data_IF_724741948835
#
_entry.id   IF_724741948835
#
_cell.length_a   1.000
_cell.length_b   1.000
_cell.length_c   1.000
_cell.angle_alpha   90.00
_cell.angle_beta   90.00
_cell.angle_gamma   90.00
#
_symmetry.space_group_name_H-M   'P 1'
#
loop_
_entity.id
_entity.type
_entity.pdbx_description
1 polymer ?
#
# COMPACT_ATOMS: atom_id res chain seq x y z
N UNK A 1 -31.88 -7.90 -5.41
CA UNK A 1 -31.09 -9.38 -5.37
C UNK A 1 -29.37 -9.40 -5.96
N UNK A 2 -28.67 -9.95 -4.73
CA UNK A 2 -27.40 -9.89 -5.14
C UNK A 2 -26.68 -10.95 -6.20
N UNK A 3 -25.81 -10.42 -6.85
CA UNK A 3 -25.36 -11.03 -8.18
C UNK A 3 -25.41 -12.71 -7.71
N UNK A 4 -25.50 -13.94 -8.61
CA UNK A 4 -25.94 -15.08 -8.78
C UNK A 4 -24.80 -16.15 -8.11
N UNK A 5 -23.17 -14.95 -8.79
CA UNK A 5 -22.09 -16.01 -8.11
C UNK A 5 -21.85 -15.28 -6.68
N UNK A 6 -21.82 -16.25 -5.80
CA UNK A 6 -20.63 -15.72 -4.85
C UNK A 6 -19.75 -15.03 -4.89
N UNK A 7 -18.72 -15.35 -5.63
CA UNK A 7 -17.33 -14.93 -5.77
C UNK A 7 -17.15 -13.51 -6.16
N UNK A 8 -18.26 -12.79 -6.24
CA UNK A 8 -18.58 -11.63 -7.41
C UNK A 8 -19.95 -10.72 -6.30
N UNK A 9 -20.43 -11.65 -5.69
CA UNK A 9 -21.26 -10.38 -4.53
C UNK A 9 -20.76 -10.20 -3.34
N UNK A 10 -21.99 -9.50 -2.95
CA UNK A 10 -21.27 -9.34 -1.33
C UNK A 10 -21.66 -9.97 -0.26
N UNK A 11 -22.13 -10.95 -0.01
CA UNK A 11 -23.03 -11.77 1.08
C UNK A 11 -21.92 -12.26 1.83
N UNK A 12 -20.60 -13.09 1.15
CA UNK A 12 -19.30 -13.83 1.64
C UNK A 12 -18.94 -12.44 2.76
N UNK A 13 -18.55 -11.64 2.22
CA UNK A 13 -17.85 -10.21 3.14
C UNK A 13 -19.39 -9.85 4.10
N UNK A 14 -20.23 -9.93 3.74
CA UNK A 14 -21.72 -9.40 4.78
C UNK A 14 -21.73 -10.33 6.05
N UNK A 15 -21.53 -11.75 5.77
CA UNK A 15 -21.63 -12.93 6.54
C UNK A 15 -20.63 -13.02 7.61
N UNK A 16 -19.29 -13.16 6.88
CA UNK A 16 -18.51 -12.96 7.44
C UNK A 16 -17.93 -11.55 8.71
N UNK A 17 -18.69 -10.65 8.43
CA UNK A 17 -18.39 -9.14 8.90
C UNK A 17 -19.50 -8.97 10.30
N UNK A 18 -20.89 -9.05 9.89
CA UNK A 18 -21.92 -9.21 10.88
C UNK A 18 -22.48 -10.73 11.93
N UNK A 19 -22.45 -10.30 13.20
CA UNK A 19 -22.80 -11.40 13.31
C UNK A 19 -24.60 -11.91 13.02
N UNK A 20 -25.32 -10.24 12.43
CA UNK A 20 -26.51 -10.56 12.29
C UNK A 20 -26.56 -11.28 10.58
N UNK A 21 -27.66 -11.47 10.07
CA UNK A 21 -27.84 -12.01 8.74
C UNK A 21 -27.74 -10.37 7.74
N UNK A 22 -27.10 -10.49 6.40
CA UNK A 22 -27.11 -9.33 5.76
C UNK A 22 -28.48 -8.39 5.57
N UNK A 23 -29.42 -9.19 5.35
CA UNK A 23 -30.93 -8.79 5.08
C UNK A 23 -31.39 -8.08 6.41
N UNK A 24 -31.00 -8.08 7.90
CA UNK A 24 -31.16 -7.30 9.40
C UNK A 24 -31.36 -5.89 9.10
N UNK A 25 -32.26 -5.54 9.89
CA UNK A 25 -32.59 -3.89 9.88
C UNK A 25 -32.12 -3.42 11.53
N UNK A 26 -31.65 -4.38 12.51
CA UNK A 26 -31.14 -3.31 13.82
C UNK A 26 -30.31 -4.55 13.91
N UNK A 27 -29.30 -3.73 15.08
CA UNK A 27 -28.29 -4.17 15.87
C UNK A 27 -28.06 -3.73 16.95
N UNK A 28 -26.74 -4.26 17.76
CA UNK A 28 -26.51 -3.42 19.06
C UNK A 28 -25.66 -2.36 18.97
N UNK A 29 -25.45 -1.18 19.76
CA UNK A 29 -24.47 0.31 20.23
C UNK A 29 -24.33 -0.11 21.37
N UNK A 30 -22.98 0.65 21.27
CA UNK A 30 -22.82 1.16 22.89
C UNK A 30 -22.26 -0.18 24.02
N UNK A 31 -22.27 -1.47 23.65
CA UNK A 31 -22.07 -2.59 24.10
C UNK A 31 -20.80 -3.16 23.76
N UNK A 32 -19.67 -2.43 22.83
CA UNK A 32 -18.12 -2.85 22.92
C UNK A 32 -17.16 -2.33 22.83
N UNK A 33 -17.10 -1.37 24.15
CA UNK A 33 -16.10 -1.31 25.11
C UNK A 33 -15.40 -0.38 24.19
N UNK A 34 -15.81 0.47 23.24
CA UNK A 34 -15.10 1.34 22.67
C UNK A 34 -13.94 1.20 21.34
N UNK A 35 -12.99 1.53 21.71
CA UNK A 35 -11.76 1.34 21.06
C UNK A 35 -11.10 -0.19 21.00
N UNK A 36 -11.50 -0.69 22.75
CA UNK A 36 -10.52 -1.88 23.05
C UNK A 36 -11.09 -3.01 22.39
N UNK A 37 -12.46 -2.81 21.47
CA UNK A 37 -12.88 -4.20 20.77
C UNK A 37 -11.75 -4.05 19.62
N UNK A 38 -11.30 -3.03 19.13
CA UNK A 38 -10.05 -3.68 17.94
C UNK A 38 -8.78 -3.82 18.45
N UNK A 39 -8.09 -4.69 17.86
CA UNK A 39 -6.60 -5.22 18.26
C UNK A 39 -5.88 -3.76 17.79
N UNK A 40 -5.84 -3.12 16.30
CA UNK A 40 -4.85 -2.15 15.89
C UNK A 40 -5.23 -0.71 16.79
N UNK A 41 -6.74 -0.44 17.34
CA UNK A 41 -6.69 0.46 18.22
C UNK A 41 -5.89 0.69 19.30
N UNK A 42 -5.44 -0.68 19.82
CA UNK A 42 -5.40 -0.92 21.31
C UNK A 42 -3.50 -1.02 21.35
N UNK A 43 -3.26 -1.65 19.96
CA UNK A 43 -1.68 -1.51 19.29
C UNK A 43 -1.28 0.01 19.39
N UNK A 44 -2.08 1.20 18.91
CA UNK A 44 -1.73 2.47 18.75
C UNK A 44 -1.92 2.94 20.18
N UNK A 45 -2.49 2.65 21.00
CA UNK A 45 -2.86 3.17 22.53
C UNK A 45 -1.11 3.34 23.07
N UNK A 46 -0.43 1.75 22.68
CA UNK A 46 0.26 1.15 23.89
C UNK A 46 1.58 1.76 23.25
N UNK A 47 1.62 1.78 21.75
CA UNK A 47 3.02 2.46 21.02
C UNK A 47 2.65 3.68 21.29
N UNK A 48 1.88 4.65 21.08
CA UNK A 48 1.38 5.95 21.67
C UNK A 48 1.82 6.75 22.64
N UNK A 49 1.90 5.69 23.63
CA UNK A 49 2.28 5.94 25.18
C UNK A 49 4.04 5.45 25.00
N UNK A 50 4.26 4.64 24.30
CA UNK A 50 6.19 4.64 24.50
C UNK A 50 6.52 5.96 23.63
N UNK A 51 6.05 5.94 22.25
CA UNK A 51 6.70 7.27 21.43
C UNK A 51 6.51 8.36 22.44
N UNK A 52 5.48 8.87 22.87
CA UNK A 52 5.30 9.97 24.38
C UNK A 52 6.69 10.02 25.30
N UNK A 53 6.97 9.09 25.10
CA UNK A 53 7.85 8.82 26.41
C UNK A 53 9.15 8.90 26.09
N UNK A 54 9.30 8.51 25.09
CA UNK A 54 10.59 8.23 24.27
C UNK A 54 11.37 10.12 23.86
N UNK A 55 9.81 10.89 23.51
CA UNK A 55 10.71 12.14 23.25
C UNK A 55 10.69 13.17 23.91
N UNK A 56 12.11 13.88 23.57
CA UNK A 56 12.87 14.47 24.80
C UNK A 56 11.69 15.99 25.41
N UNK A 57 10.81 16.44 25.04
CA UNK A 57 9.69 17.12 25.83
C UNK A 57 8.28 16.28 26.28
N UNK A 58 8.65 15.10 25.93
CA UNK A 58 7.22 13.90 26.26
C UNK A 58 6.18 15.09 25.45
N UNK A 59 6.23 15.44 24.22
CA UNK A 59 5.17 16.17 23.64
C UNK A 59 4.29 14.51 23.40
N UNK A 60 3.10 14.78 23.13
CA UNK A 60 2.00 13.87 23.35
C UNK A 60 2.01 13.49 22.11
N UNK A 61 0.99 12.09 22.10
CA UNK A 61 1.05 11.33 20.77
C UNK A 61 -0.29 11.17 20.61
N UNK A 62 -0.76 9.73 19.92
CA UNK A 62 -1.64 9.68 20.28
C UNK A 62 -2.32 9.27 21.29
N UNK A 63 -3.92 9.59 21.75
CA UNK A 63 -4.38 9.25 22.46
C UNK A 63 -6.21 9.46 22.45
N UNK A 64 -6.95 8.38 22.43
CA UNK A 64 -8.09 8.20 22.19
C UNK A 64 -9.23 8.87 22.97
N UNK A 65 -8.54 9.74 23.84
CA UNK A 65 -9.63 10.51 25.04
C UNK A 65 -9.52 11.80 24.42
N UNK A 66 -8.67 12.02 23.57
CA UNK A 66 -8.37 13.76 23.01
C UNK A 66 -9.04 13.37 21.59
N UNK A 67 -10.44 13.83 21.33
CA UNK A 67 -11.07 13.96 20.09
C UNK A 67 -12.19 13.56 20.21
N UNK A 68 -12.53 12.50 19.14
CA UNK A 68 -13.89 11.59 19.24
C UNK A 68 -13.38 10.11 19.32
N UNK A 69 -14.25 9.66 20.64
CA UNK A 69 -14.07 8.09 20.89
C UNK A 69 -14.44 7.10 19.96
N UNK A 70 -13.73 6.42 19.38
CA UNK A 70 -14.40 5.75 18.26
C UNK A 70 -14.58 3.91 18.81
N UNK A 71 -15.70 3.30 18.18
CA UNK A 71 -16.57 1.95 18.93
C UNK A 71 -17.37 2.10 19.29
N UNK A 72 -18.08 3.07 19.71
CA UNK A 72 -19.45 3.41 20.25
C UNK A 72 -20.30 2.05 19.32
N UNK A 73 -20.09 2.33 17.70
CA UNK A 73 -20.64 1.10 17.17
C UNK A 73 -19.54 0.33 16.63
N UNK A 74 -19.57 -1.24 16.19
CA UNK A 74 -19.11 -1.94 15.74
C UNK A 74 -17.99 -1.51 14.75
N UNK A 75 -16.87 -1.50 14.98
CA UNK A 75 -16.04 -1.83 14.23
C UNK A 75 -15.69 -2.85 13.09
N UNK A 76 -15.94 -2.50 11.75
CA UNK A 76 -15.80 -3.70 11.20
C UNK A 76 -14.50 -4.09 10.62
N UNK A 77 -14.33 -5.81 10.26
CA UNK A 77 -13.25 -5.72 9.00
C UNK A 77 -13.92 -5.43 7.70
N UNK A 78 -12.87 -5.49 6.83
CA UNK A 78 -13.23 -5.74 5.57
C UNK A 78 -12.38 -6.90 4.41
N UNK A 79 -13.41 -6.97 3.24
CA UNK A 79 -12.94 -8.24 2.68
C UNK A 79 -12.10 -7.41 1.30
N UNK A 80 -10.69 -8.00 1.24
CA UNK A 80 -10.64 -7.48 -0.14
C UNK A 80 -11.24 -7.77 -0.96
N UNK A 81 -11.95 -7.02 -1.92
CA UNK A 81 -12.49 -7.78 -3.11
C UNK A 81 -11.95 -9.11 -4.09
N UNK A 82 -12.62 -9.87 -4.37
CA UNK A 82 -12.50 -10.68 -5.33
C UNK A 82 -11.48 -11.76 -4.59
N UNK A 83 -11.19 -11.50 -3.37
CA UNK A 83 -9.96 -12.69 -2.41
C UNK A 83 -11.05 -13.00 -1.21
N UNK A 84 -10.86 -13.81 -0.66
CA UNK A 84 -10.84 -14.29 0.91
C UNK A 84 -10.08 -13.38 1.96
N UNK A 85 -9.46 -12.82 2.28
CA UNK A 85 -8.65 -11.60 2.70
C UNK A 85 -9.33 -11.18 3.41
N UNK A 86 -9.69 -10.99 4.72
CA UNK A 86 -10.13 -10.19 5.62
C UNK A 86 -9.29 -9.45 6.47
N UNK A 87 -9.25 -7.92 6.45
CA UNK A 87 -8.55 -7.19 6.80
C UNK A 87 -8.99 -6.24 7.88
N UNK A 88 -8.36 -5.59 8.16
CA UNK A 88 -8.88 -4.73 9.42
C UNK A 88 -8.46 -3.12 8.81
N UNK A 89 -9.51 -3.20 9.21
CA UNK A 89 -9.71 -1.16 9.16
C UNK A 89 -8.56 -0.03 8.58
N UNK A 90 -8.04 -0.27 9.63
CA UNK A 90 -6.38 0.81 9.72
C UNK A 90 -5.38 0.15 9.09
N UNK A 91 -5.34 -0.91 8.94
CA UNK A 91 -4.27 -1.74 7.83
C UNK A 91 -4.56 -1.57 5.93
N UNK A 92 -5.53 -0.82 5.74
CA UNK A 92 -6.05 -0.45 4.39
C UNK A 92 -5.55 1.30 4.37
N UNK A 93 -5.30 2.03 5.78
CA UNK A 93 -4.59 3.36 5.44
C UNK A 93 -3.52 3.25 4.96
N UNK A 94 -2.71 3.59 3.70
CA UNK A 94 -1.70 3.73 3.03
C UNK A 94 -0.43 3.22 4.18
N UNK A 95 -0.11 4.48 4.81
CA UNK A 95 0.74 4.89 5.88
C UNK A 95 1.20 3.38 6.48
N UNK A 96 -0.12 2.50 6.35
CA UNK A 96 0.29 0.98 7.29
C UNK A 96 0.20 -0.24 6.62
N UNK A 97 0.37 0.39 5.17
CA UNK A 97 0.38 -0.58 3.90
C UNK A 97 1.21 -0.23 3.12
N UNK A 98 2.20 -1.29 3.01
CA UNK A 98 3.05 -1.22 2.60
C UNK A 98 3.34 -1.46 0.76
N UNK A 99 2.24 -2.51 0.66
CA UNK A 99 1.95 -2.55 -0.51
C UNK A 99 1.35 -1.75 -1.51
N UNK A 100 0.63 -0.73 -0.72
CA UNK A 100 -0.26 0.08 -1.19
C UNK A 100 1.20 1.50 -1.52
N UNK A 101 1.93 1.52 -0.83
CA UNK A 101 3.27 2.97 -1.24
C UNK A 101 3.83 1.97 -1.82
N UNK A 102 4.27 0.43 -2.43
CA UNK A 102 5.56 0.46 -3.61
C UNK A 102 4.17 0.16 -4.65
N UNK A 103 2.93 -0.14 -4.78
CA UNK A 103 2.24 0.54 -6.00
C UNK A 103 2.63 1.45 -6.62
N UNK A 104 2.49 2.58 -5.52
CA UNK A 104 2.33 3.83 -5.89
C UNK A 104 4.33 4.38 -6.61
N UNK A 105 4.79 3.57 -5.63
CA UNK A 105 6.74 3.85 -5.68
C UNK A 105 6.45 3.21 -7.02
N UNK A 106 6.30 2.57 -8.00
CA UNK A 106 6.63 1.71 -8.83
C UNK A 106 6.10 2.31 -10.21
N UNK A 107 4.85 3.08 -10.09
CA UNK A 107 4.08 3.92 -11.09
C UNK A 107 5.33 5.07 -11.05
N UNK A 108 5.49 5.77 -10.00
CA UNK A 108 6.19 7.35 -10.00
C UNK A 108 8.05 6.86 -10.62
N UNK A 109 8.77 5.78 -10.00
CA UNK A 109 10.08 5.52 -10.42
C UNK A 109 9.94 4.94 -12.45
N UNK A 110 8.96 5.09 -12.84
CA UNK A 110 9.06 4.36 -14.43
C UNK A 110 9.17 5.33 -15.54
N UNK A 111 9.98 5.23 -16.18
CA UNK A 111 10.10 5.98 -17.70
C UNK A 111 10.52 5.26 -18.63
N UNK A 112 9.90 6.06 -19.87
CA UNK A 112 9.39 5.16 -21.61
C UNK A 112 10.43 6.25 -22.17
N UNK A 113 11.69 5.13 -22.95
CA UNK A 113 12.30 6.12 -23.76
C UNK A 113 12.77 4.94 -25.12
N UNK A 114 11.90 5.80 -25.82
CA UNK A 114 12.30 5.02 -27.61
C UNK A 114 14.23 5.23 -27.75
N UNK A 115 14.57 4.33 -29.17
CA UNK A 115 16.07 4.01 -29.14
C UNK A 115 16.00 5.02 -30.51
N UNK A 116 15.03 4.79 -31.45
CA UNK A 116 15.11 4.93 -32.69
C UNK A 116 16.27 6.49 -33.15
N UNK A 117 15.90 7.61 -32.27
CA UNK A 117 16.64 8.42 -32.56
C UNK A 117 17.76 8.55 -31.85
N UNK A 118 18.01 7.85 -31.14
CA UNK A 118 19.75 7.21 -30.86
C UNK A 118 20.63 6.86 -31.57
N UNK A 119 19.73 5.82 -32.06
CA UNK A 119 20.54 5.04 -33.10
C UNK A 119 20.53 5.84 -34.28
N UNK A 120 19.36 6.62 -35.22
CA UNK A 120 19.67 7.51 -36.15
C UNK A 120 20.83 8.79 -36.27
N UNK A 121 21.28 9.28 -34.78
CA UNK A 121 22.27 9.96 -33.98
C UNK A 121 23.42 9.23 -34.56
N UNK A 122 23.71 8.52 -34.38
CA UNK A 122 24.94 7.42 -34.29
C UNK A 122 25.21 6.92 -35.94
N UNK A 123 24.12 6.52 -36.58
CA UNK A 123 24.52 6.54 -37.39
C UNK A 123 24.85 7.55 -38.67
N UNK A 124 24.07 8.35 -38.62
CA UNK A 124 23.87 9.88 -39.91
C UNK A 124 25.22 10.82 -38.97
N UNK A 125 25.59 11.09 -37.99
CA UNK A 125 26.44 11.60 -37.35
C UNK A 125 28.11 11.05 -37.08
N UNK A 126 28.09 9.75 -36.70
CA UNK A 126 29.31 9.35 -36.33
C UNK A 126 29.71 8.39 -37.04
N UNK A 127 28.53 7.62 -38.05
CA UNK A 127 29.39 6.35 -38.69
C UNK A 127 29.09 5.47 -37.74
N UNK A 128 28.86 4.97 -36.83
CA UNK A 128 28.83 4.13 -35.97
C UNK A 128 27.49 3.31 -36.45
N UNK A 129 27.92 1.81 -36.75
CA UNK A 129 26.66 0.74 -36.66
C UNK A 129 25.86 0.25 -35.14
N UNK A 130 24.65 0.34 -35.83
CA UNK A 130 23.95 -0.25 -34.87
C UNK A 130 23.20 -1.58 -34.90
N UNK A 131 23.80 -2.72 -34.23
CA UNK A 131 23.31 -3.79 -34.04
C UNK A 131 22.82 -4.56 -33.09
N UNK A 132 22.18 -6.04 -32.95
CA UNK A 132 21.66 -6.61 -31.97
C UNK A 132 22.59 -6.53 -30.94
N UNK A 133 23.50 -7.17 -31.48
CA UNK A 133 24.97 -7.14 -30.44
C UNK A 133 25.20 -5.89 -29.70
N UNK A 134 25.36 -4.68 -30.69
CA UNK A 134 25.81 -3.47 -29.83
C UNK A 134 24.68 -3.38 -29.42
N UNK A 135 22.93 -3.15 -29.34
CA UNK A 135 21.88 -2.77 -28.67
C UNK A 135 21.94 -3.87 -26.89
N UNK A 136 22.31 -4.88 -27.06
CA UNK A 136 23.02 -6.17 -26.04
C UNK A 136 24.11 -5.74 -25.18
N UNK A 137 25.02 -5.09 -25.81
CA UNK A 137 25.71 -4.33 -24.66
C UNK A 137 25.67 -3.15 -24.33
N UNK A 138 24.97 -2.66 -24.88
CA UNK A 138 24.64 -1.01 -24.67
C UNK A 138 23.69 -1.74 -23.26
N UNK A 139 22.47 -2.89 -23.39
CA UNK A 139 21.92 -3.13 -22.35
C UNK A 139 22.51 -3.47 -20.93
N UNK A 140 23.61 -4.09 -21.03
CA UNK A 140 24.61 -4.84 -20.41
C UNK A 140 25.17 -3.54 -19.27
N UNK A 141 25.75 -2.46 -19.88
CA UNK A 141 26.15 -1.21 -19.07
C UNK A 141 25.42 -0.87 -18.76
N UNK A 142 23.89 0.02 -19.52
CA UNK A 142 23.19 0.34 -18.65
C UNK A 142 22.57 -0.04 -17.46
N UNK A 143 22.63 -1.77 -17.70
CA UNK A 143 22.19 -2.00 -16.37
C UNK A 143 22.89 -2.24 -14.84
N UNK A 144 24.30 -2.16 -15.00
CA UNK A 144 25.46 -1.61 -13.92
C UNK A 144 25.16 -0.21 -13.91
N UNK A 145 25.28 0.73 -14.80
CA UNK A 145 25.26 2.33 -14.77
C UNK A 145 23.77 2.49 -14.50
N UNK A 146 22.82 2.64 -14.38
CA UNK A 146 21.38 3.27 -13.85
C UNK A 146 21.04 2.56 -12.33
N UNK A 147 21.42 1.49 -11.55
CA UNK A 147 20.88 1.84 -10.30
C UNK A 147 22.28 2.38 -9.70
N UNK A 148 24.09 3.22 -10.12
CA UNK A 148 24.71 4.00 -9.81
C UNK A 148 25.89 3.10 -9.99
N UNK A 149 26.46 2.56 -10.93
CA UNK A 149 27.66 2.41 -11.01
C UNK A 149 28.34 3.11 -12.02
N UNK A 150 30.06 3.66 -11.72
CA UNK A 150 30.44 4.23 -12.53
C UNK A 150 31.02 3.44 -13.81
N UNK A 151 31.62 4.08 -14.97
CA UNK A 151 31.76 3.16 -16.10
C UNK A 151 33.27 4.01 -16.92
N UNK A 152 33.33 5.68 -16.58
CA UNK A 152 34.09 6.01 -17.28
C UNK A 152 35.18 6.69 -16.03
N UNK A 153 34.83 7.35 -14.71
CA UNK A 153 35.50 7.95 -14.23
C UNK A 153 36.49 7.20 -13.15
N UNK A 154 37.41 7.28 -13.01
CA UNK A 154 38.45 7.13 -11.63
C UNK A 154 38.17 8.04 -10.44
N UNK A 155 38.81 7.75 -8.96
CA UNK A 155 38.01 8.60 -8.25
C UNK A 155 38.79 10.10 -8.07
#
# INVERSE_FOLDING_TARGET
MPYGDIQHNFLKAMSDKFAEKPESTSTKFYVYGGYTQDKRKTEFVEEGKKLAMQRVSRTPGYNPDVGMPQGQRYLMPYMLNHTDIMVNMDDLHWINNAAMQQCWDDMKRGIVLGLDDAHGLLEARLGKEVTPDTISHYMEVLNHALPGGAVIQEH
#
